data_IF_375433356245
#
_entry.id   IF_375433356245
#
_cell.length_a   1.000
_cell.length_b   1.000
_cell.length_c   1.000
_cell.angle_alpha   90.00
_cell.angle_beta   90.00
_cell.angle_gamma   90.00
#
_symmetry.space_group_name_H-M   'P 1'
#
loop_
_entity.id
_entity.type
_entity.pdbx_description
1 polymer ?
#
# COMPACT_ATOMS: atom_id res chain seq x y z
N UNK A 1 -30.58 1.84 0.34
CA UNK A 1 -29.66 2.55 -0.68
C UNK A 1 -28.26 2.14 -0.36
N UNK A 2 -27.64 1.64 -1.48
CA UNK A 2 -25.73 1.93 -1.61
C UNK A 2 -25.07 2.61 -2.14
N UNK A 3 -23.88 2.90 -1.87
CA UNK A 3 -23.09 4.08 -2.67
C UNK A 3 -21.86 3.34 -2.77
N UNK A 4 -21.94 3.59 -4.35
CA UNK A 4 -20.57 2.79 -4.70
C UNK A 4 -20.25 4.14 -6.01
N UNK A 5 -19.85 4.80 -5.87
CA UNK A 5 -19.41 6.13 -6.19
C UNK A 5 -17.63 5.72 -6.64
N UNK A 6 -16.82 4.36 -6.12
CA UNK A 6 -15.61 4.82 -5.97
C UNK A 6 -14.92 5.38 -4.77
N UNK A 7 -13.25 5.15 -4.84
CA UNK A 7 -12.62 5.38 -3.45
C UNK A 7 -11.63 6.32 -4.13
N UNK A 8 -10.74 7.24 -3.39
CA UNK A 8 -9.93 8.28 -3.40
C UNK A 8 -9.40 7.55 -2.42
N UNK A 9 -7.64 7.38 -2.39
CA UNK A 9 -6.81 7.05 -1.06
C UNK A 9 -6.44 8.42 -1.18
N UNK A 10 -6.82 8.41 0.44
CA UNK A 10 -5.66 9.39 1.49
C UNK A 10 -4.25 9.33 1.67
N UNK A 11 -3.42 9.97 0.43
CA UNK A 11 -1.94 9.41 -0.18
C UNK A 11 -1.15 10.44 -0.42
N UNK A 12 -1.76 11.81 -0.12
CA UNK A 12 -0.78 13.23 -0.67
C UNK A 12 0.30 13.26 -0.12
N UNK A 13 0.78 12.59 0.86
CA UNK A 13 1.66 12.32 2.01
C UNK A 13 2.86 11.39 0.86
N UNK A 14 2.30 10.68 0.21
CA UNK A 14 3.40 9.83 -0.64
C UNK A 14 3.66 10.81 -1.65
N UNK A 15 2.89 11.80 -2.01
CA UNK A 15 3.52 12.32 -3.97
C UNK A 15 4.52 12.73 -3.78
N UNK A 16 5.07 12.53 -4.88
CA UNK A 16 6.97 12.70 -4.84
C UNK A 16 7.37 12.17 -4.63
N UNK A 17 7.59 10.92 -3.40
CA UNK A 17 8.31 10.29 -2.13
C UNK A 17 7.94 8.62 -2.94
N UNK A 18 6.75 8.11 -3.41
CA UNK A 18 6.95 7.14 -4.07
C UNK A 18 6.14 6.78 -5.34
N UNK A 19 5.96 6.04 -5.96
CA UNK A 19 5.61 5.67 -7.56
C UNK A 19 3.63 5.66 -7.08
N UNK A 20 2.75 6.77 -7.42
CA UNK A 20 1.11 6.64 -7.88
C UNK A 20 0.58 5.94 -8.90
N UNK A 21 -0.06 5.18 -8.69
CA UNK A 21 -0.96 4.59 -9.91
C UNK A 21 -2.00 6.08 -10.40
N UNK A 22 -2.47 6.14 -11.76
CA UNK A 22 -3.18 7.52 -12.22
C UNK A 22 -4.60 7.46 -11.09
N UNK A 23 -4.74 6.94 -10.09
CA UNK A 23 -5.93 7.21 -9.25
C UNK A 23 -5.14 7.39 -7.44
N UNK A 24 -4.09 7.62 -7.81
CA UNK A 24 -3.34 7.92 -6.51
C UNK A 24 -2.72 6.99 -5.48
N UNK A 25 -3.32 5.64 -5.36
CA UNK A 25 -3.13 4.40 -5.12
C UNK A 25 -1.28 4.31 -4.79
N UNK A 26 -0.92 4.48 -3.99
CA UNK A 26 0.70 3.67 -3.91
C UNK A 26 0.93 2.52 -4.86
N UNK A 27 1.39 2.65 -5.42
CA UNK A 27 1.89 1.53 -6.69
C UNK A 27 3.02 0.64 -6.10
N UNK A 28 2.38 -0.46 -5.16
CA UNK A 28 3.08 -1.64 -4.43
C UNK A 28 2.60 -3.25 -4.89
N UNK A 29 2.63 -3.88 -5.10
CA UNK A 29 2.33 -5.59 -5.04
C UNK A 29 2.01 -5.35 -4.02
N UNK A 30 1.96 -6.95 -4.04
CA UNK A 30 1.54 -8.23 -3.34
C UNK A 30 2.59 -8.42 -1.94
N UNK A 31 4.01 -7.90 -2.52
CA UNK A 31 5.37 -8.05 -1.52
C UNK A 31 4.67 -6.55 -0.58
N UNK A 32 4.11 -6.12 -0.97
CA UNK A 32 3.96 -4.43 -0.23
C UNK A 32 5.06 -3.67 -0.47
N UNK A 33 6.12 -3.92 -1.01
CA UNK A 33 7.59 -2.81 -1.31
C UNK A 33 6.84 -1.89 -2.13
N UNK A 34 7.13 -0.89 -2.25
CA UNK A 34 6.78 0.41 -2.98
C UNK A 34 7.98 0.83 -3.96
N UNK A 35 8.35 2.30 -5.07
CA UNK A 35 9.34 2.13 -5.79
C UNK A 35 10.45 2.69 -5.11
N UNK A 36 10.52 2.93 -3.96
CA UNK A 36 11.54 3.58 -3.21
C UNK A 36 12.20 2.01 -2.06
N UNK A 37 13.26 1.40 -2.09
CA UNK A 37 13.51 0.70 -1.34
C UNK A 37 13.54 1.01 0.12
N UNK A 38 13.23 0.41 1.03
CA UNK A 38 12.80 0.66 2.48
C UNK A 38 11.61 1.20 2.96
N UNK A 39 10.83 1.56 1.87
CA UNK A 39 9.29 1.79 1.58
C UNK A 39 8.38 0.98 1.57
N UNK A 40 7.56 0.26 2.36
CA UNK A 40 6.31 -0.14 2.36
C UNK A 40 4.83 0.41 2.09
N UNK A 41 3.43 0.02 1.49
CA UNK A 41 2.57 0.15 1.93
C UNK A 41 1.75 -0.96 2.08
N UNK A 42 0.40 -0.51 2.77
CA UNK A 42 -0.41 -1.57 3.41
C UNK A 42 -1.90 -1.20 3.29
N UNK A 43 -2.70 -2.00 2.93
CA UNK A 43 -4.39 -1.77 2.97
C UNK A 43 -4.65 -0.73 2.02
N UNK A 44 -5.76 -0.14 2.10
CA UNK A 44 -6.29 0.28 0.98
C UNK A 44 -5.74 1.71 0.26
N UNK A 45 -4.83 2.02 0.91
CA UNK A 45 -3.67 2.73 0.43
C UNK A 45 -3.00 2.84 -1.06
N UNK A 46 -2.98 1.28 -0.98
CA UNK A 46 -1.97 0.23 -2.19
C UNK A 46 -2.86 -0.17 -3.51
N UNK A 47 -2.39 -0.02 -4.48
CA UNK A 47 -3.14 -0.83 -5.46
C UNK A 47 -3.05 -2.34 -5.46
N UNK A 48 -4.58 -2.73 -5.16
CA UNK A 48 -4.86 -4.21 -4.96
C UNK A 48 -6.70 -4.67 -5.97
N UNK A 49 -6.51 -5.85 -5.47
CA UNK A 49 -8.05 -5.71 -5.96
C UNK A 49 -9.14 -5.73 -4.68
N UNK A 50 -9.03 -6.12 -3.89
CA UNK A 50 -9.99 -6.30 -2.82
C UNK A 50 -9.70 -5.62 -1.56
N UNK A 51 -10.59 -4.53 -1.50
CA UNK A 51 -10.50 -3.62 -0.38
C UNK A 51 -11.09 -3.82 0.66
N UNK A 52 -10.92 -5.02 1.71
CA UNK A 52 -11.35 -5.27 3.02
C UNK A 52 -10.78 -4.96 4.35
N UNK A 53 -11.45 -5.51 5.71
CA UNK A 53 -10.68 -5.60 7.08
C UNK A 53 -9.37 -6.15 6.64
N UNK A 54 -10.07 -7.94 6.39
CA UNK A 54 -8.96 -9.10 6.06
C UNK A 54 -7.83 -8.82 5.16
N UNK A 55 -8.45 -7.85 4.11
CA UNK A 55 -6.82 -7.98 3.22
C UNK A 55 -5.99 -6.61 3.69
N UNK A 56 -6.63 -6.02 4.96
CA UNK A 56 -5.36 -4.88 4.93
C UNK A 56 -4.49 -5.84 6.36
N UNK A 57 -4.85 -6.64 6.65
CA UNK A 57 -4.49 -7.02 8.02
C UNK A 57 -3.45 -7.98 7.43
N UNK A 58 -3.79 -8.28 6.26
CA UNK A 58 -2.82 -9.51 5.55
C UNK A 58 -1.77 -8.42 4.91
N UNK A 59 -2.15 -7.23 4.43
CA UNK A 59 -1.23 -6.20 3.86
C UNK A 59 -0.24 -5.93 4.93
N UNK A 60 -0.86 -5.62 6.07
CA UNK A 60 0.45 -5.33 7.16
C UNK A 60 1.18 -5.89 7.90
N UNK A 61 0.46 -7.20 7.65
CA UNK A 61 1.34 -8.34 8.41
C UNK A 61 2.70 -8.48 7.60
N UNK A 62 2.25 -8.65 6.12
CA UNK A 62 3.39 -8.61 4.90
C UNK A 62 4.11 -7.55 4.75
N UNK A 63 4.08 -6.27 4.71
CA UNK A 63 4.69 -5.18 4.79
C UNK A 63 5.45 -4.93 6.20
N UNK A 64 4.56 -5.23 7.55
CA UNK A 64 6.00 -5.44 8.57
C UNK A 64 6.74 -6.37 8.60
N UNK A 65 6.58 -7.36 8.29
CA UNK A 65 7.81 -8.81 7.93
C UNK A 65 9.03 -8.03 7.35
N UNK A 66 8.77 -7.58 5.90
CA UNK A 66 9.41 -6.89 4.88
C UNK A 66 10.42 -5.98 5.21
N UNK A 67 9.88 -5.13 5.81
CA UNK A 67 10.49 -3.76 6.95
C UNK A 67 11.43 -4.54 7.84
N UNK A 68 11.17 -5.60 8.64
CA UNK A 68 11.97 -5.84 9.58
C UNK A 68 13.01 -6.02 8.59
N UNK A 69 12.95 -7.14 7.80
CA UNK A 69 13.69 -7.84 6.94
C UNK A 69 14.89 -6.72 6.15
N UNK A 70 13.85 -5.69 5.80
CA UNK A 70 14.91 -4.92 5.30
C UNK A 70 16.20 -3.93 6.09
N UNK A 71 15.77 -4.01 7.58
CA UNK A 71 16.36 -3.34 8.55
C UNK A 71 17.43 -4.65 9.09
N UNK A 72 17.29 -5.76 8.86
CA UNK A 72 18.22 -6.68 9.73
C UNK A 72 19.26 -6.88 8.26
N UNK A 73 18.76 -6.56 7.15
CA UNK A 73 19.92 -7.17 5.99
C UNK A 73 20.70 -5.69 5.77
N UNK A 74 20.45 -4.71 6.24
CA UNK A 74 21.34 -3.39 5.84
C UNK A 74 21.75 -2.90 6.76
#
# INVERSE_FOLDING_TARGET
>A
MFVAIGLVPDNDVANGVVGLDKRGYIEADESTEASIPGIFAAGDCRTKKVRQIATAISDGASAALAACSYIENN
#
